data_IF_559509367911
#
_entry.id   IF_559509367911
#
_cell.length_a   1.000
_cell.length_b   1.000
_cell.length_c   1.000
_cell.angle_alpha   90.00
_cell.angle_beta   90.00
_cell.angle_gamma   90.00
#
_symmetry.space_group_name_H-M   'P 1'
#
loop_
_entity.id
_entity.type
_entity.pdbx_description
1 polymer ?
#
# COMPACT_ATOMS: atom_id res chain seq x y z
N UNK A 1 1.53 5.98 -7.98
CA UNK A 1 2.48 6.55 -7.16
C UNK A 1 3.32 5.10 -6.99
N UNK A 2 4.30 5.29 -7.27
CA UNK A 2 5.39 3.93 -6.91
C UNK A 2 5.82 4.82 -5.49
N UNK A 3 6.67 3.65 -4.99
CA UNK A 3 7.46 3.08 -3.08
C UNK A 3 8.54 4.37 -3.04
N UNK A 4 8.70 4.69 -4.53
CA UNK A 4 10.25 5.78 -4.17
C UNK A 4 9.69 6.93 -3.38
N UNK A 5 8.41 7.56 -3.64
CA UNK A 5 7.74 8.78 -3.38
C UNK A 5 6.92 8.84 -2.11
N UNK A 6 7.27 9.10 -0.63
CA UNK A 6 6.34 8.72 0.66
C UNK A 6 4.94 9.87 0.24
N UNK A 7 4.18 9.28 0.65
CA UNK A 7 2.52 9.30 0.34
C UNK A 7 2.24 11.07 0.85
N UNK A 8 2.63 11.55 2.03
CA UNK A 8 2.58 12.60 2.23
C UNK A 8 3.08 13.43 1.61
N UNK A 9 4.40 13.79 1.20
CA UNK A 9 4.74 14.35 -0.07
C UNK A 9 4.28 14.28 -1.19
N UNK A 10 3.44 12.83 -1.68
CA UNK A 10 2.52 13.08 -2.70
C UNK A 10 1.20 14.04 -2.50
N UNK A 11 0.86 13.40 -1.52
CA UNK A 11 -0.33 13.84 -0.69
C UNK A 11 -0.13 16.00 -0.93
N UNK A 12 1.09 16.57 -0.17
CA UNK A 12 1.38 18.07 -0.31
C UNK A 12 1.51 18.36 -1.67
N UNK A 13 1.94 17.90 -2.53
CA UNK A 13 2.11 18.25 -4.10
C UNK A 13 0.81 18.47 -4.75
N UNK A 14 -0.04 17.33 -4.52
CA UNK A 14 -1.15 17.22 -5.59
C UNK A 14 -2.41 17.81 -4.64
N UNK A 15 -2.81 18.42 -3.68
CA UNK A 15 -3.64 19.39 -3.27
C UNK A 15 -4.84 19.29 -3.14
N UNK A 16 -5.31 18.46 -2.02
CA UNK A 16 -6.69 17.36 -1.64
C UNK A 16 -7.05 16.10 -2.64
N UNK A 17 -6.42 15.65 -3.93
CA UNK A 17 -6.85 14.85 -4.50
C UNK A 17 -6.50 13.57 -3.90
N UNK A 18 -7.38 12.39 -4.42
CA UNK A 18 -7.36 11.13 -4.17
C UNK A 18 -5.85 10.46 -4.61
N UNK A 19 -4.92 9.83 -3.66
CA UNK A 19 -3.78 9.25 -4.19
C UNK A 19 -4.01 7.83 -4.54
N UNK A 20 -3.68 7.01 -5.73
CA UNK A 20 -3.83 5.34 -5.32
C UNK A 20 -2.10 4.66 -5.49
N UNK A 21 -1.45 3.62 -4.36
CA UNK A 21 -0.13 3.31 -4.30
C UNK A 21 0.24 3.05 -3.10
N UNK A 22 0.97 2.77 -2.27
CA UNK A 22 2.25 2.92 -3.14
C UNK A 22 3.25 1.56 -2.89
N UNK A 23 2.36 0.34 -2.43
CA UNK A 23 3.71 -0.69 -1.69
C UNK A 23 4.65 -1.15 -2.91
N UNK A 24 5.89 -1.53 -2.69
CA UNK A 24 7.01 -2.14 -3.55
C UNK A 24 6.56 -3.54 -4.18
N UNK A 25 6.37 -3.81 -5.10
CA UNK A 25 5.75 -5.14 -5.50
C UNK A 25 6.87 -6.20 -5.11
N UNK A 26 7.91 -5.83 -4.65
CA UNK A 26 9.06 -6.74 -4.10
C UNK A 26 8.96 -7.46 -2.70
N UNK A 27 8.24 -6.34 -1.83
CA UNK A 27 7.51 -6.97 -0.44
C UNK A 27 6.76 -8.35 -0.66
N UNK A 28 6.61 -8.66 -1.97
CA UNK A 28 5.73 -9.30 -2.25
C UNK A 28 6.48 -11.20 -2.33
N UNK A 29 7.64 -10.95 -2.49
CA UNK A 29 8.99 -12.06 -2.52
C UNK A 29 9.14 -12.18 -1.10
N UNK A 30 9.38 -11.27 0.10
CA UNK A 30 10.28 -11.57 1.15
C UNK A 30 9.09 -12.20 1.90
N UNK A 31 9.69 -11.65 3.52
CA UNK A 31 8.99 -12.02 4.71
C UNK A 31 7.28 -11.31 4.77
N UNK A 32 7.06 -12.44 5.47
CA UNK A 32 5.52 -12.09 5.59
C UNK A 32 4.91 -11.35 6.44
N UNK A 33 5.74 -11.33 7.98
CA UNK A 33 6.15 -9.87 9.20
C UNK A 33 6.30 -8.66 8.79
N UNK A 34 7.38 -8.80 7.46
CA UNK A 34 7.95 -7.78 7.07
C UNK A 34 6.79 -6.90 5.86
N UNK A 35 6.36 -7.63 5.15
CA UNK A 35 4.89 -7.08 4.06
C UNK A 35 3.94 -6.59 4.96
N UNK A 36 3.34 -7.20 5.98
CA UNK A 36 2.25 -7.11 6.83
C UNK A 36 2.79 -5.58 7.43
N UNK A 37 3.41 -5.49 7.77
CA UNK A 37 4.15 -4.16 8.82
C UNK A 37 4.14 -2.86 7.52
N UNK A 38 4.92 -3.09 6.81
CA UNK A 38 4.96 -2.13 5.33
C UNK A 38 3.50 -2.08 5.00
N UNK A 39 2.39 -2.67 4.98
CA UNK A 39 1.48 -2.61 4.02
C UNK A 39 0.25 -1.74 5.49
N UNK A 40 0.64 -1.85 6.62
CA UNK A 40 0.28 -1.59 7.95
C UNK A 40 0.80 -0.17 7.86
N UNK A 41 1.77 0.36 7.73
CA UNK A 41 2.41 1.50 7.53
C UNK A 41 1.81 2.51 6.42
N UNK A 42 1.56 1.95 5.14
CA UNK A 42 1.56 2.30 4.02
C UNK A 42 -0.66 3.06 4.41
N UNK A 43 -0.93 1.82 5.07
CA UNK A 43 -2.46 2.28 5.63
C UNK A 43 -2.72 3.32 6.26
N UNK A 44 -2.19 3.12 7.52
CA UNK A 44 -1.94 4.56 8.39
C UNK A 44 -1.20 6.02 7.91
N UNK A 45 -0.34 6.05 7.00
CA UNK A 45 -0.39 6.80 5.98
C UNK A 45 -1.28 7.82 5.23
N UNK A 46 -2.62 6.57 5.06
CA UNK A 46 -3.42 6.62 3.92
C UNK A 46 -4.76 7.48 4.76
N UNK A 47 -4.74 7.35 6.31
CA UNK A 47 -5.51 7.79 6.79
C UNK A 47 -5.69 8.94 6.90
N UNK A 48 -4.57 9.74 6.82
CA UNK A 48 -4.81 11.28 7.02
C UNK A 48 -4.21 12.07 5.92
N UNK A 49 -5.09 11.43 4.74
CA UNK A 49 -5.16 11.69 3.49
C UNK A 49 -6.53 11.88 3.27
N UNK A 50 -6.86 12.85 2.40
CA UNK A 50 -8.31 13.26 1.61
C UNK A 50 -9.10 12.01 0.86
N UNK A 51 -8.24 11.60 0.44
CA UNK A 51 -8.28 9.93 0.03
C UNK A 51 -7.09 9.23 -0.69
N UNK A 52 -7.07 7.50 -0.37
CA UNK A 52 -6.19 6.80 -0.38
C UNK A 52 -6.89 5.71 -1.00
N UNK A 53 -6.41 5.25 -1.99
CA UNK A 53 -6.60 3.93 -2.65
C UNK A 53 -5.05 3.18 -2.69
N UNK A 54 -4.93 1.84 -1.85
CA UNK A 54 -3.94 0.77 -1.58
C UNK A 54 -3.59 0.47 -2.74
N UNK A 55 -2.39 0.59 -3.33
CA UNK A 55 -1.90 -0.36 -4.74
C UNK A 55 -0.78 -0.21 -4.40
N UNK A 56 -0.12 -1.80 -4.99
CA UNK A 56 1.00 -1.70 -5.29
C UNK A 56 1.77 -0.40 -6.25
N UNK A 57 2.80 -0.58 -6.33
CA UNK A 57 3.54 1.10 -6.95
C UNK A 57 3.85 0.33 -8.54
N UNK A 58 3.91 -0.71 -9.10
CA UNK A 58 4.19 -1.18 -10.27
C UNK A 58 3.23 -2.30 -10.08
N UNK A 59 3.60 -2.88 -11.13
CA UNK A 59 2.65 -4.52 -11.29
C UNK A 59 3.49 -5.80 -10.51
N UNK A 60 2.29 -6.71 -10.13
CA UNK A 60 2.47 -7.89 -9.59
C UNK A 60 3.40 -8.67 -10.47
N UNK A 61 4.81 -9.31 -9.69
CA UNK A 61 5.80 -9.87 -10.49
C UNK A 61 5.27 -11.36 -10.37
N UNK A 62 5.49 -11.98 -11.46
CA UNK A 62 5.18 -13.47 -12.12
C UNK A 62 5.93 -14.47 -11.30
N UNK A 63 6.47 -14.47 -9.94
CA UNK A 63 7.29 -15.28 -9.11
C UNK A 63 6.18 -14.87 -8.26
N UNK A 64 5.33 -13.70 -7.52
CA UNK A 64 4.47 -13.80 -6.70
C UNK A 64 3.48 -15.16 -6.68
N UNK A 65 3.56 -15.80 -5.21
CA UNK A 65 2.58 -16.24 -5.05
C UNK A 65 1.23 -16.18 -4.91
N UNK A 66 0.12 -16.17 -5.12
CA UNK A 66 -1.11 -15.44 -5.70
C UNK A 66 -1.38 -15.48 -4.08
N UNK A 67 -1.58 -16.59 -3.29
CA UNK A 67 -2.21 -16.67 -1.68
C UNK A 67 -1.45 -15.25 -1.00
N UNK A 68 -0.21 -14.74 -1.09
CA UNK A 68 0.44 -13.91 -0.56
C UNK A 68 -0.18 -12.42 -1.15
N UNK A 69 -0.97 -12.38 -2.21
CA UNK A 69 -1.89 -11.42 -2.58
C UNK A 69 -3.03 -11.19 -2.12
N UNK A 70 -3.26 -12.83 -1.75
CA UNK A 70 -4.91 -12.48 -1.66
C UNK A 70 -5.07 -12.06 0.17
N UNK A 71 -3.81 -13.05 0.82
CA UNK A 71 -3.40 -12.38 2.47
C UNK A 71 -3.33 -11.05 2.71
N UNK A 72 -2.62 -10.02 1.81
CA UNK A 72 -2.19 -9.13 1.36
C UNK A 72 -3.62 -7.83 1.21
N UNK A 73 -4.53 -8.20 0.19
CA UNK A 73 -5.76 -7.76 0.20
C UNK A 73 -6.70 -7.84 1.71
N UNK A 74 -6.73 -8.84 1.87
CA UNK A 74 -7.54 -9.50 3.23
C UNK A 74 -6.62 -8.19 4.77
N UNK A 75 -5.57 -8.35 4.44
CA UNK A 75 -5.07 -7.32 5.30
C UNK A 75 -4.88 -6.14 5.47
N UNK A 76 -5.11 -5.46 4.22
CA UNK A 76 -5.44 -4.02 3.95
C UNK A 76 -6.52 -3.27 4.14
N UNK A 77 -7.78 -4.63 3.91
CA UNK A 77 -9.21 -4.27 4.38
C UNK A 77 -9.53 -4.55 5.95
N UNK A 78 -9.07 -5.25 6.51
CA UNK A 78 -9.18 -5.55 8.18
C UNK A 78 -8.43 -4.22 8.68
N UNK A 79 -7.17 -3.35 7.86
CA UNK A 79 -6.64 -2.66 8.48
C UNK A 79 -7.16 -1.16 8.27
N UNK A 80 -7.67 -1.20 7.04
CA UNK A 80 -8.08 0.03 6.43
C UNK A 80 -9.52 0.28 6.69
N UNK A 81 -10.79 -0.68 7.17
CA UNK A 81 -11.64 -0.11 7.92
C UNK A 81 -11.46 1.07 8.90
N UNK A 82 -12.70 1.78 8.35
CA UNK A 82 -12.96 2.94 9.83
C UNK A 82 -13.51 2.53 10.86
N UNK A 83 -13.38 2.19 11.57
CA UNK A 83 -14.99 2.58 13.25
C UNK A 83 -15.12 3.84 13.12
#
# INVERSE_FOLDING_TARGET
MDWRVPLGEAAAVLGGKAIQGNLDPARLLGDRQALRAEASRIVVQGRGLRGHIFNLGHGVMPETDPDRLAELVEWVHERGRRT
#
